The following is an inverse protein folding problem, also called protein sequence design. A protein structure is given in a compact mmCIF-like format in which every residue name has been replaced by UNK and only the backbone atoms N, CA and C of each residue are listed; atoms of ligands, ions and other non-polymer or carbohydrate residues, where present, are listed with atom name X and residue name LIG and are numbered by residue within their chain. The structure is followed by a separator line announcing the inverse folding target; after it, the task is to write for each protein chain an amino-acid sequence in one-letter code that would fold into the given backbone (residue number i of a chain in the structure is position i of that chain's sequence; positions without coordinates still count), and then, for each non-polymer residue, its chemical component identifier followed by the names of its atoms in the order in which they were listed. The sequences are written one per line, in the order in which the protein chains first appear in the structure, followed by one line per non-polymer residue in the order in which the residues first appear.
data_IF_223332721914
#
_entry.id   IF_223332721914
#
_cell.length_a   1.000
_cell.length_b   1.000
_cell.length_c   1.000
_cell.angle_alpha   90.00
_cell.angle_beta   90.00
_cell.angle_gamma   90.00
#
_symmetry.space_group_name_H-M   'P 1'
#
loop_
_entity.id
_entity.type
_entity.pdbx_description
1 polymer ?
#
# COMPACT_ATOMS: atom_id res chain seq x y z
N UNK A 1 13.13 -25.03 5.38
CA UNK A 1 12.33 -24.48 6.32
C UNK A 1 12.86 -23.05 7.86
N UNK A 2 13.00 -21.64 7.20
CA UNK A 2 13.33 -21.21 8.14
C UNK A 2 12.56 -20.65 9.24
N UNK A 3 12.09 -21.19 10.50
CA UNK A 3 10.98 -20.40 11.38
C UNK A 3 11.54 -19.42 11.66
N UNK A 4 10.50 -17.90 11.50
CA UNK A 4 11.31 -17.06 11.90
C UNK A 4 11.35 -17.01 13.57
N UNK A 5 12.28 -16.72 14.60
CA UNK A 5 12.55 -16.86 15.36
C UNK A 5 11.51 -15.70 16.21
N UNK A 6 10.83 -15.74 16.82
CA UNK A 6 9.75 -14.98 17.82
C UNK A 6 10.99 -14.72 18.86
N UNK A 7 11.35 -13.73 18.86
CA UNK A 7 11.95 -12.51 19.65
C UNK A 7 10.98 -12.63 20.64
N UNK A 8 10.81 -13.63 22.28
CA UNK A 8 10.45 -12.89 22.95
C UNK A 8 10.81 -12.01 23.42
N UNK A 9 9.91 -11.26 23.45
CA UNK A 9 10.22 -9.71 24.67
C UNK A 9 10.55 -10.13 26.26
N UNK A 10 11.39 -10.52 26.33
CA UNK A 10 12.10 -10.99 27.41
C UNK A 10 13.09 -9.47 28.03
N UNK A 11 12.18 -8.30 28.53
CA UNK A 11 12.81 -7.40 29.11
C UNK A 11 14.20 -6.68 28.90
N UNK A 12 13.66 -5.35 28.13
CA UNK A 12 14.82 -4.37 27.69
C UNK A 12 14.23 -3.40 28.68
N UNK A 13 14.62 -3.60 29.95
CA UNK A 13 14.48 -2.12 30.98
C UNK A 13 14.54 -0.65 30.30
N UNK A 14 13.82 0.45 30.50
CA UNK A 14 14.22 1.44 29.89
C UNK A 14 15.18 2.13 31.12
N UNK A 15 15.99 2.38 30.56
CA UNK A 15 17.02 2.93 30.79
C UNK A 15 17.19 4.34 31.47
N UNK A 16 16.08 5.48 30.39
CA UNK A 16 16.27 6.67 30.43
C UNK A 16 15.09 7.10 29.63
N UNK A 17 14.50 7.91 30.22
CA UNK A 17 13.02 8.50 29.43
C UNK A 17 13.86 10.47 29.28
N UNK A 18 13.40 10.52 27.74
CA UNK A 18 13.91 12.00 27.68
C UNK A 18 12.75 12.30 26.66
N UNK A 19 11.91 13.91 27.13
CA UNK A 19 11.04 14.50 26.90
C UNK A 19 11.40 15.12 25.19
N UNK A 20 10.43 14.96 24.19
CA UNK A 20 10.82 15.36 23.05
C UNK A 20 9.76 16.61 23.10
N UNK A 21 9.87 17.73 22.34
CA UNK A 21 9.31 18.96 22.13
C UNK A 21 9.67 19.57 20.51
N UNK A 22 8.07 20.20 20.04
CA UNK A 22 8.61 21.06 18.47
C UNK A 22 8.44 22.19 19.23
N UNK A 23 9.02 22.80 17.96
CA UNK A 23 9.48 24.01 18.52
C UNK A 23 8.87 24.33 16.65
N UNK A 24 8.12 25.13 16.53
CA UNK A 24 7.88 25.86 15.22
C UNK A 24 8.20 27.30 14.60
N UNK A 25 8.97 27.73 15.66
CA UNK A 25 9.11 29.16 15.78
C UNK A 25 10.00 29.36 14.07
N UNK A 26 11.08 28.54 13.90
CA UNK A 26 11.40 28.59 12.32
C UNK A 26 11.27 27.66 11.19
N UNK A 27 10.22 26.64 11.28
CA UNK A 27 9.60 26.43 10.46
C UNK A 27 9.99 26.87 8.84
N UNK A 28 9.18 28.11 8.45
CA UNK A 28 9.67 28.69 7.16
C UNK A 28 10.83 29.26 7.24
N UNK A 29 11.87 29.26 8.00
CA UNK A 29 12.74 30.08 8.17
C UNK A 29 14.35 28.93 7.84
N UNK A 30 14.12 27.64 8.30
CA UNK A 30 15.18 26.72 8.97
C UNK A 30 15.69 25.88 7.63
N UNK A 31 16.74 26.10 7.17
CA UNK A 31 17.73 25.51 6.21
C UNK A 31 18.80 24.65 6.54
N UNK A 32 19.04 23.70 5.72
CA UNK A 32 20.09 23.02 5.49
C UNK A 32 21.18 23.11 4.33
N UNK A 33 22.40 23.62 4.64
CA UNK A 33 23.67 23.78 3.85
C UNK A 33 24.47 22.93 4.18
N UNK A 34 24.50 22.21 2.57
CA UNK A 34 25.09 21.07 2.50
C UNK A 34 26.23 21.30 0.81
N UNK A 35 27.42 20.68 1.73
CA UNK A 35 29.00 21.00 0.72
C UNK A 35 28.96 19.61 0.54
N UNK A 36 28.55 19.35 -0.79
CA UNK A 36 29.23 17.83 -1.08
C UNK A 36 30.72 17.48 -1.01
N UNK A 37 31.50 18.48 -2.05
CA UNK A 37 32.72 18.40 -2.08
C UNK A 37 33.60 18.72 -1.00
N UNK A 38 33.25 19.47 -0.01
CA UNK A 38 33.90 19.20 0.95
C UNK A 38 33.45 17.87 2.30
N UNK A 39 34.93 17.92 3.08
CA UNK A 39 35.14 17.06 4.21
C UNK A 39 34.40 17.40 5.50
N UNK A 40 34.35 16.97 6.20
CA UNK A 40 33.50 17.15 7.66
C UNK A 40 34.29 18.22 8.11
N UNK A 41 35.53 18.14 8.24
CA UNK A 41 36.00 19.09 8.97
C UNK A 41 36.51 20.12 8.44
N UNK A 42 36.77 20.06 6.69
CA UNK A 42 37.42 21.08 6.35
C UNK A 42 36.07 22.09 5.56
N UNK A 43 35.10 22.15 6.02
CA UNK A 43 33.56 22.72 5.78
C UNK A 43 33.95 24.68 5.94
N UNK A 44 33.16 24.64 5.03
CA UNK A 44 33.08 26.39 5.03
C UNK A 44 32.91 27.61 6.08
N UNK A 45 33.11 26.89 7.98
CA UNK A 45 32.53 27.27 8.91
C UNK A 45 33.52 28.33 9.95
N UNK A 46 34.91 28.05 8.42
CA UNK A 46 35.67 28.86 8.94
C UNK A 46 36.00 30.01 8.15
N UNK A 47 35.45 30.00 6.54
CA UNK A 47 35.26 30.96 5.59
C UNK A 47 34.98 32.27 6.08
N UNK A 48 35.26 33.31 5.08
CA UNK A 48 34.87 34.64 5.14
C UNK A 48 33.26 34.78 3.77
N UNK A 49 32.69 34.96 4.43
CA UNK A 49 31.64 35.35 3.13
C UNK A 49 31.34 36.52 2.88
N UNK A 50 31.60 37.05 1.93
CA UNK A 50 31.62 38.46 1.67
C UNK A 50 30.03 39.30 0.81
N UNK A 51 29.22 37.41 0.41
CA UNK A 51 27.88 38.10 -0.60
C UNK A 51 27.56 37.07 0.19
N UNK A 52 26.01 37.53 0.16
CA UNK A 52 24.90 36.26 0.47
C UNK A 52 23.82 36.65 -0.40
N UNK A 53 23.39 35.83 -1.42
CA UNK A 53 22.14 36.47 -2.03
C UNK A 53 20.55 35.19 -2.24
N UNK A 54 19.75 35.29 -1.28
CA UNK A 54 18.64 34.03 -1.33
C UNK A 54 17.25 34.37 -2.43
N UNK A 55 16.69 33.69 -2.95
CA UNK A 55 15.09 33.70 -3.89
C UNK A 55 14.58 32.57 -2.30
N UNK A 56 13.78 32.81 -2.01
CA UNK A 56 12.93 32.33 -1.32
C UNK A 56 11.90 31.37 -1.40
N UNK A 57 11.37 31.75 -2.69
CA UNK A 57 9.99 31.01 -3.12
C UNK A 57 11.22 29.78 -4.40
N UNK A 58 11.88 30.02 -4.89
CA UNK A 58 12.52 28.68 -5.66
C UNK A 58 13.52 27.89 -4.73
N UNK A 59 13.91 28.59 -3.04
CA UNK A 59 14.70 28.19 -2.41
C UNK A 59 16.42 27.95 -3.17
N UNK A 60 16.52 29.13 -3.78
CA UNK A 60 17.88 29.45 -4.61
C UNK A 60 18.91 30.01 -3.42
N UNK A 61 20.09 29.90 -3.45
CA UNK A 61 21.13 30.28 -2.84
C UNK A 61 22.93 30.77 -3.46
N UNK A 62 23.04 32.06 -3.55
CA UNK A 62 24.54 32.07 -3.49
C UNK A 62 25.16 32.83 -2.53
N UNK A 63 26.18 32.01 -2.47
CA UNK A 63 27.49 32.77 -1.36
C UNK A 63 28.57 32.90 -2.11
N UNK A 64 29.44 34.19 -1.52
CA UNK A 64 30.66 34.38 -2.02
C UNK A 64 31.79 34.17 -1.27
N UNK A 65 32.62 32.85 -1.05
CA UNK A 65 33.41 32.68 -0.19
C UNK A 65 34.58 33.35 -0.61
N UNK A 66 35.39 34.04 0.34
CA UNK A 66 37.03 34.94 0.33
C UNK A 66 37.55 33.98 0.06
N UNK A 67 38.80 34.06 -0.89
CA UNK A 67 40.02 33.72 -0.67
C UNK A 67 41.10 34.30 -0.26
N UNK A 68 42.26 33.37 0.67
CA UNK A 68 43.20 33.81 0.99
C UNK A 68 43.98 34.12 0.39
N UNK A 69 44.61 35.72 -0.28
CA UNK A 69 45.27 36.16 -1.27
C UNK A 69 46.48 35.75 -0.63
N UNK A 70 46.81 35.77 0.76
CA UNK A 70 48.10 35.87 1.38
C UNK A 70 49.14 34.63 1.54
N UNK A 71 47.73 33.63 1.22
CA UNK A 71 48.61 32.12 1.83
C UNK A 71 49.40 31.22 0.70
N UNK A 72 50.28 31.00 0.93
CA UNK A 72 51.50 30.28 -0.02
C UNK A 72 50.77 29.29 -1.09
N UNK A 73 49.47 28.91 -0.81
CA UNK A 73 48.45 27.91 -1.32
C UNK A 73 47.52 29.14 -2.79
N UNK A 74 48.06 30.25 -2.63
CA UNK A 74 47.37 30.95 -3.96
C UNK A 74 48.60 31.56 -4.62
N UNK A 75 47.90 31.20 -6.02
CA UNK A 75 49.19 31.66 -7.31
C UNK A 75 48.39 33.11 -8.03
N UNK A 76 48.97 33.99 -7.27
CA UNK A 76 48.65 35.42 -7.89
C UNK A 76 48.73 35.40 -9.58
N UNK A 77 49.63 35.01 -9.76
CA UNK A 77 49.62 35.29 -12.05
C UNK A 77 49.01 34.63 -12.51
N UNK A 78 48.53 33.23 -11.64
CA UNK A 78 47.03 32.15 -12.55
C UNK A 78 45.82 33.21 -12.24
N UNK A 79 45.73 33.74 -11.11
CA UNK A 79 44.63 34.76 -10.17
C UNK A 79 44.04 35.91 -11.33
N UNK A 80 45.11 36.34 -11.56
CA UNK A 80 45.17 37.50 -12.46
C UNK A 80 44.42 37.10 -13.97
N UNK A 81 45.36 35.79 -14.75
CA UNK A 81 44.66 35.40 -15.93
C UNK A 81 43.46 35.16 -15.74
N UNK A 82 42.78 34.30 -14.81
CA UNK A 82 41.63 34.10 -14.75
C UNK A 82 40.75 35.02 -14.13
N UNK A 83 41.23 36.43 -14.03
CA UNK A 83 40.22 37.68 -13.83
C UNK A 83 40.03 38.20 -14.90
N UNK A 84 40.98 38.34 -15.33
CA UNK A 84 40.99 39.26 -16.78
C UNK A 84 40.39 38.53 -17.81
N UNK A 85 40.51 37.05 -17.91
CA UNK A 85 39.42 36.44 -18.91
C UNK A 85 37.64 36.19 -18.16
N UNK A 86 37.58 37.09 -17.29
CA UNK A 86 36.11 36.88 -16.46
C UNK A 86 35.81 38.50 -16.85
N UNK A 87 36.48 39.48 -17.40
CA UNK A 87 36.02 41.19 -17.56
C UNK A 87 35.45 41.25 -18.74
N UNK A 88 35.08 40.66 -19.82
CA UNK A 88 33.95 40.55 -20.85
C UNK A 88 33.12 40.03 -20.54
N UNK A 89 32.16 39.56 -19.57
CA UNK A 89 30.99 39.00 -19.28
C UNK A 89 30.17 40.28 -18.57
N UNK A 90 29.26 40.49 -18.77
CA UNK A 90 28.13 41.60 -18.51
C UNK A 90 28.01 41.89 -17.06
N UNK A 91 28.02 41.28 -16.17
CA UNK A 91 28.36 41.07 -14.48
C UNK A 91 30.02 40.92 -14.48
N UNK A 92 30.50 42.39 -13.35
CA UNK A 92 31.56 41.60 -12.87
C UNK A 92 31.51 40.36 -11.93
N UNK A 93 32.26 39.52 -12.36
CA UNK A 93 32.57 38.58 -11.01
C UNK A 93 33.30 38.70 -9.69
N UNK A 94 34.50 39.18 -9.91
CA UNK A 94 35.38 39.25 -9.42
C UNK A 94 35.39 41.24 -9.65
N UNK A 95 35.74 41.97 -8.27
CA UNK A 95 35.82 43.10 -7.89
C UNK A 95 36.92 44.00 -8.07
N UNK A 96 38.12 42.72 -8.36
CA UNK A 96 39.53 43.11 -8.68
C UNK A 96 40.08 42.48 -9.77
N UNK A 97 41.28 42.76 -10.33
CA UNK A 97 42.04 42.06 -11.23
C UNK A 97 42.84 40.66 -10.45
N UNK A 98 42.09 40.32 -9.78
CA UNK A 98 42.64 38.55 -8.77
C UNK A 98 41.61 38.03 -8.78
N UNK A 99 41.04 36.65 -8.90
CA UNK A 99 40.58 35.99 -8.23
C UNK A 99 40.45 35.86 -6.85
N UNK A 100 39.43 36.77 -6.18
CA UNK A 100 39.43 36.60 -4.77
C UNK A 100 38.42 36.20 -4.36
N UNK A 101 37.69 35.69 -4.53
CA UNK A 101 36.74 34.77 -4.06
C UNK A 101 36.23 33.35 -4.99
N UNK A 102 35.31 32.39 -4.27
CA UNK A 102 34.73 31.73 -4.92
C UNK A 102 33.51 31.56 -5.24
N UNK A 103 32.82 31.63 -6.18
CA UNK A 103 31.19 31.82 -5.74
C UNK A 103 30.66 30.44 -5.70
N UNK A 104 29.83 30.59 -4.96
CA UNK A 104 28.77 29.14 -4.47
C UNK A 104 27.18 29.19 -5.03
N UNK A 105 26.63 28.47 -5.39
CA UNK A 105 25.44 28.33 -6.78
C UNK A 105 24.66 26.95 -6.14
N UNK A 106 23.17 26.92 -5.73
CA UNK A 106 22.76 26.34 -5.21
C UNK A 106 22.30 25.58 -6.31
N UNK A 107 22.02 24.11 -5.95
CA UNK A 107 21.03 23.32 -6.92
C UNK A 107 20.14 22.88 -5.54
N UNK A 108 18.93 22.78 -6.90
CA UNK A 108 17.77 22.32 -6.02
C UNK A 108 17.66 21.04 -5.56
N UNK A 109 17.33 20.56 -4.80
CA UNK A 109 16.94 19.15 -3.88
C UNK A 109 15.29 18.82 -4.09
N UNK A 110 15.46 18.17 -5.15
CA UNK A 110 13.66 17.72 -4.90
C UNK A 110 13.28 16.61 -4.16
N UNK A 111 13.74 16.49 -2.60
CA UNK A 111 13.55 15.97 -1.74
C UNK A 111 12.51 16.48 -0.39
N UNK A 112 11.17 15.59 -0.77
CA UNK A 112 10.36 15.81 0.35
C UNK A 112 11.39 16.06 1.57
N UNK A 113 11.13 17.47 2.09
CA UNK A 113 11.45 17.66 3.59
C UNK A 113 10.86 17.77 4.53
N UNK A 114 9.70 17.61 4.36
CA UNK A 114 7.92 17.66 5.27
C UNK A 114 8.63 16.22 6.80
N UNK A 115 9.42 14.88 6.10
CA UNK A 115 9.76 14.05 7.20
C UNK A 115 11.20 14.38 7.88
N UNK A 116 11.56 15.34 7.42
CA UNK A 116 12.93 15.64 8.79
C UNK A 116 12.98 16.89 9.56
N UNK A 117 13.47 17.03 10.54
CA UNK A 117 13.48 17.96 11.61
C UNK A 117 14.80 18.38 12.05
N UNK A 118 15.56 19.52 12.20
CA UNK A 118 16.93 19.61 12.96
C UNK A 118 16.39 18.96 14.76
N UNK A 119 17.31 18.33 15.72
CA UNK A 119 16.92 18.30 16.82
C UNK A 119 18.20 18.57 17.67
N UNK A 120 17.38 18.97 18.79
CA UNK A 120 19.03 20.21 19.28
C UNK A 120 18.77 19.56 20.90
N UNK A 121 19.39 18.71 21.22
CA UNK A 121 19.55 18.01 22.29
C UNK A 121 20.58 18.56 23.45
N UNK A 122 19.67 18.91 24.37
CA UNK A 122 20.51 20.06 25.31
C UNK A 122 19.72 19.60 27.09
N UNK A 123 20.53 19.47 27.93
CA UNK A 123 19.46 19.18 29.24
C UNK A 123 19.04 18.13 29.54
N UNK A 124 18.97 16.69 28.77
CA UNK A 124 18.55 15.54 28.74
C UNK A 124 16.92 15.57 28.10
N UNK A 125 16.90 16.84 27.01
CA UNK A 125 15.86 17.38 26.54
C UNK A 125 16.12 17.42 25.18
N UNK A 126 14.86 16.47 24.03
CA UNK A 126 15.24 16.53 22.59
C UNK A 126 14.23 17.66 22.42
N UNK A 127 14.47 19.03 21.77
CA UNK A 127 14.00 19.90 20.88
C UNK A 127 13.97 19.86 19.32
N UNK A 128 12.90 19.40 18.72
CA UNK A 128 12.43 19.35 17.37
C UNK A 128 12.40 20.47 16.74
N UNK A 129 13.01 20.82 15.68
CA UNK A 129 12.53 22.16 14.75
C UNK A 129 12.45 21.42 13.23
N UNK A 130 11.26 22.09 12.96
CA UNK A 130 11.12 20.96 11.01
C UNK A 130 12.30 21.95 10.53
N UNK A 131 12.24 21.75 9.11
CA UNK A 131 12.71 22.41 8.08
C UNK A 131 12.20 22.88 7.15
N UNK A 132 12.47 24.24 6.44
CA UNK A 132 12.31 24.52 5.36
C UNK A 132 12.67 23.85 3.97
N UNK A 133 13.56 23.52 4.17
CA UNK A 133 14.79 22.15 2.83
C UNK A 133 15.76 22.44 2.88
N UNK A 134 16.35 21.89 1.91
CA UNK A 134 17.78 20.97 1.87
C UNK A 134 18.44 22.00 0.72
N UNK A 135 19.11 22.85 0.81
CA UNK A 135 20.52 23.57 -0.15
C UNK A 135 21.48 23.40 -0.62
N UNK A 136 21.94 22.34 -1.58
CA UNK A 136 23.40 21.75 -2.06
C UNK A 136 23.86 22.98 -2.72
N UNK A 137 25.25 23.68 -2.24
CA UNK A 137 26.12 24.64 -2.92
C UNK A 137 27.06 23.70 -2.90
N UNK A 138 27.15 24.20 -4.47
CA UNK A 138 28.57 24.00 -5.10
C UNK A 138 29.22 25.13 -5.65
N UNK A 139 30.94 25.37 -6.06
CA UNK A 139 31.43 25.61 -7.18
C UNK A 139 31.12 26.22 -7.73
N UNK A 140 30.77 27.14 -8.46
CA UNK A 140 30.19 27.74 -9.96
C UNK A 140 31.04 28.03 -10.31
N UNK A 141 31.42 27.60 -11.59
CA UNK A 141 32.65 28.01 -12.53
C UNK A 141 32.04 28.87 -14.02
N UNK A 142 31.11 28.90 -14.14
CA UNK A 142 30.08 29.58 -15.10
C UNK A 142 31.31 31.07 -15.63
N UNK A 143 32.00 31.50 -15.28
CA UNK A 143 33.08 32.72 -15.60
C UNK A 143 34.32 31.74 -16.72
N UNK A 144 34.13 30.46 -16.55
CA UNK A 144 35.28 29.89 -17.47
C UNK A 144 34.23 28.93 -18.91
N UNK A 145 33.09 29.32 -18.55
CA UNK A 145 32.44 28.57 -19.78
C UNK A 145 32.26 29.97 -21.27
N UNK A 146 32.49 31.17 -20.80
CA UNK A 146 32.94 32.16 -21.81
C UNK A 146 33.92 31.93 -22.34
N UNK A 147 35.24 31.30 -21.61
CA UNK A 147 36.67 31.28 -22.30
C UNK A 147 36.42 30.77 -23.48
N UNK A 148 36.98 31.05 -24.87
CA UNK A 148 37.09 30.80 -25.80
C UNK A 148 35.80 30.75 -26.83
N UNK A 149 34.46 30.90 -26.14
CA UNK A 149 33.31 31.24 -27.55
C UNK A 149 33.73 32.59 -27.87
N UNK A 150 33.07 32.26 -29.54
CA UNK A 150 33.49 34.07 -29.55
C UNK A 150 32.08 35.29 -29.42
N UNK A 151 32.48 36.20 -29.45
CA UNK A 151 31.35 37.07 -29.13
C UNK A 151 30.50 37.16 -29.24
N UNK A 152 29.22 36.93 -28.97
CA UNK A 152 27.96 36.64 -29.30
C UNK A 152 27.69 38.07 -30.46
N UNK A 153 28.04 37.64 -31.54
CA UNK A 153 27.38 38.89 -32.29
C UNK A 153 26.69 38.82 -32.61
N UNK A 154 25.60 39.64 -32.31
CA UNK A 154 23.83 39.80 -33.28
C UNK A 154 23.90 39.94 -34.46
N UNK A 155 24.50 39.00 -35.62
CA UNK A 155 24.03 39.07 -36.58
C UNK A 155 24.22 37.48 -37.57
N UNK A 156 23.16 37.88 -37.74
CA UNK A 156 22.48 37.13 -38.98
C UNK A 156 23.65 36.27 -39.80
N UNK A 157 23.49 35.16 -40.00
CA UNK A 157 23.54 34.45 -41.72
C UNK A 157 22.97 33.04 -41.45
N UNK A 158 21.69 33.02 -41.80
CA UNK A 158 21.11 31.62 -42.12
C UNK A 158 21.59 30.13 -43.34
N UNK A 159 21.21 29.19 -43.08
CA UNK A 159 21.72 28.26 -44.10
C UNK A 159 21.93 26.77 -43.24
N UNK A 160 21.13 25.69 -43.02
CA UNK A 160 20.45 25.09 -43.63
C UNK A 160 19.54 24.26 -42.82
N UNK A 161 18.31 23.83 -43.33
CA UNK A 161 17.34 22.41 -42.98
C UNK A 161 16.41 22.37 -41.96
N UNK A 162 15.57 23.35 -41.59
CA UNK A 162 14.43 22.67 -41.74
C UNK A 162 13.11 23.99 -41.84
N UNK A 163 12.66 24.30 -42.56
CA UNK A 163 11.92 25.67 -43.21
C UNK A 163 10.10 25.03 -41.95
N UNK A 164 9.80 25.97 -41.04
CA UNK A 164 8.16 26.79 -41.41
C UNK A 164 8.29 27.62 -40.89
N UNK A 165 8.68 28.90 -41.34
CA UNK A 165 8.08 30.23 -41.28
C UNK A 165 7.38 30.77 -40.60
N UNK A 166 7.26 31.27 -39.38
CA UNK A 166 6.23 31.70 -38.43
C UNK A 166 6.49 33.36 -39.30
N UNK A 167 4.89 33.15 -40.45
CA UNK A 167 4.54 34.35 -40.79
C UNK A 167 3.62 35.18 -39.68
N UNK A 168 4.22 36.14 -38.89
CA UNK A 168 3.54 37.52 -38.27
C UNK A 168 2.29 37.10 -38.61
N UNK A 169 0.85 36.97 -38.67
CA UNK A 169 -0.12 36.84 -38.67
C UNK A 169 -0.80 38.01 -37.63
N UNK A 170 -1.31 38.98 -37.87
CA UNK A 170 -2.44 39.75 -37.40
C UNK A 170 -3.21 39.05 -35.89
N UNK A 171 -3.30 40.13 -35.25
CA UNK A 171 -4.10 39.46 -33.36
C UNK A 171 -4.97 38.86 -34.07
N UNK A 172 -5.09 37.71 -34.51
CA UNK A 172 -6.42 36.98 -33.93
C UNK A 172 -6.19 36.50 -32.53
N UNK A 173 -7.57 36.91 -31.52
CA UNK A 173 -7.03 36.47 -30.17
C UNK A 173 -7.71 34.68 -30.29
N UNK A 174 -6.44 33.90 -30.92
CA UNK A 174 -6.93 32.26 -30.51
C UNK A 174 -7.21 32.03 -28.66
N UNK A 175 -8.82 32.15 -28.54
CA UNK A 175 -8.89 31.65 -27.11
C UNK A 175 -8.18 30.21 -26.85
N UNK A 176 -7.09 30.52 -26.23
CA UNK A 176 -6.28 29.11 -25.92
C UNK A 176 -7.45 28.32 -25.47
N UNK A 177 -7.25 26.81 -26.41
CA UNK A 177 -7.64 25.98 -26.13
C UNK A 177 -7.49 25.46 -24.34
N UNK A 178 -8.55 24.41 -23.89
CA UNK A 178 -8.68 24.36 -22.63
C UNK A 178 -7.41 23.28 -22.82
N UNK A 179 -6.59 23.08 -22.21
CA UNK A 179 -5.03 21.69 -22.13
C UNK A 179 -5.15 21.20 -21.37
N UNK A 180 -5.38 19.87 -21.40
CA UNK A 180 -6.05 18.80 -20.30
C UNK A 180 -4.98 19.51 -19.00
N UNK A 181 -5.31 19.47 -18.06
CA UNK A 181 -4.69 19.10 -16.49
C UNK A 181 -3.29 18.19 -16.61
N UNK A 182 -3.61 17.54 -17.06
CA UNK A 182 -2.24 16.42 -16.88
C UNK A 182 -1.25 17.15 -17.78
N UNK A 183 -1.25 17.35 -19.03
CA UNK A 183 -0.16 18.22 -19.65
C UNK A 183 0.26 19.89 -19.33
N UNK A 184 -0.64 20.39 -18.75
CA UNK A 184 -0.66 21.48 -17.70
C UNK A 184 0.64 21.03 -17.04
N UNK A 185 0.03 20.03 -16.06
CA UNK A 185 1.53 20.10 -14.92
C UNK A 185 2.58 19.21 -15.13
N UNK A 186 2.68 18.34 -16.34
CA UNK A 186 4.08 18.17 -17.28
C UNK A 186 4.69 19.54 -17.59
N UNK A 187 3.73 19.92 -18.38
CA UNK A 187 4.96 21.69 -18.51
C UNK A 187 5.62 22.38 -17.58
N UNK A 188 4.74 22.58 -16.39
CA UNK A 188 5.01 22.90 -15.31
C UNK A 188 6.19 21.81 -14.63
N UNK A 189 6.50 20.55 -14.72
CA UNK A 189 7.66 20.19 -14.03
C UNK A 189 8.78 20.02 -15.74
N UNK A 190 8.81 21.00 -16.24
CA UNK A 190 9.56 20.50 -17.37
C UNK A 190 10.76 21.88 -16.77
N UNK A 191 11.91 21.52 -17.29
CA UNK A 191 13.46 22.56 -16.92
C UNK A 191 12.76 24.17 -17.41
N UNK A 192 12.60 23.59 -18.85
CA UNK A 192 12.40 25.33 -19.21
C UNK A 192 11.42 26.75 -18.28
N UNK A 193 10.45 25.38 -17.93
CA UNK A 193 9.15 26.78 -16.78
C UNK A 193 9.99 26.46 -15.72
N UNK A 194 10.68 26.12 -14.53
CA UNK A 194 11.42 26.51 -14.04
C UNK A 194 12.50 27.16 -14.00
N UNK A 195 13.33 27.72 -14.85
CA UNK A 195 14.06 28.52 -15.32
C UNK A 195 13.64 29.70 -15.46
N UNK A 196 12.63 29.64 -16.27
CA UNK A 196 11.76 31.46 -16.40
C UNK A 196 10.99 31.49 -14.97
N UNK A 197 10.49 30.93 -14.40
CA UNK A 197 10.16 30.57 -12.85
C UNK A 197 11.39 31.33 -11.49
N UNK A 198 12.42 30.51 -12.08
CA UNK A 198 13.54 31.16 -11.19
C UNK A 198 14.09 32.90 -11.71
N UNK A 199 13.94 33.12 -13.10
CA UNK A 199 14.29 34.51 -13.63
C UNK A 199 13.54 35.13 -13.03
N UNK A 200 11.95 35.31 -12.70
CA UNK A 200 11.05 36.24 -12.42
C UNK A 200 11.61 36.41 -11.19
N UNK A 201 11.71 35.77 -10.09
CA UNK A 201 12.18 35.82 -8.55
C UNK A 201 13.66 36.88 -8.95
N UNK A 202 13.12 37.48 -7.88
CA UNK A 202 14.80 38.63 -7.66
C UNK A 202 15.31 38.14 -6.61
N UNK A 203 16.94 38.34 -6.60
CA UNK A 203 17.93 38.07 -5.61
C UNK A 203 17.71 39.03 -4.53
N UNK A 204 17.29 38.06 -3.21
CA UNK A 204 17.35 39.21 -1.88
C UNK A 204 18.47 39.09 -1.48
N UNK A 205 19.41 40.41 -1.13
CA UNK A 205 20.91 40.55 -0.46
C UNK A 205 20.71 40.22 0.65
N UNK A 206 21.24 38.89 1.18
CA UNK A 206 21.49 38.81 2.93
C UNK A 206 22.60 38.83 3.43
N UNK A 207 22.38 39.34 4.79
CA UNK A 207 23.95 39.40 5.26
C UNK A 207 24.59 38.28 5.93
N UNK A 208 25.31 37.62 6.02
CA UNK A 208 25.99 36.09 6.53
C UNK A 208 26.65 36.37 8.09
N UNK A 209 26.46 36.09 8.85
CA UNK A 209 26.23 36.30 9.97
C UNK A 209 27.56 34.84 10.39
N UNK A 210 28.93 34.68 10.16
CA UNK A 210 29.76 33.46 10.86
C UNK A 210 29.98 33.91 12.60
N UNK A 211 30.34 32.63 13.37
CA UNK A 211 30.60 32.81 14.40
C UNK A 211 31.77 33.39 14.79
N UNK A 212 32.88 33.56 14.27
CA UNK A 212 34.06 34.57 13.91
C UNK A 212 33.85 36.09 13.91
N UNK A 213 32.49 36.62 13.66
CA UNK A 213 31.75 37.58 13.36
C UNK A 213 31.85 38.46 15.23
N UNK A 214 31.83 39.64 15.18
CA UNK A 214 31.63 40.16 17.00
C UNK A 214 29.78 40.14 16.67
N UNK A 215 28.75 39.84 15.92
CA UNK A 215 27.70 39.40 16.41
C UNK A 215 26.92 37.86 16.68
N UNK A 216 27.89 37.58 17.42
CA UNK A 216 27.76 35.93 17.89
C UNK A 216 26.68 36.04 19.01
N UNK A 217 26.04 37.15 19.73
CA UNK A 217 24.69 37.42 20.39
C UNK A 217 23.28 36.62 19.38
N UNK A 218 23.49 37.47 18.28
CA UNK A 218 22.60 36.95 17.29
C UNK A 218 22.43 36.05 16.85
N UNK A 219 23.42 35.01 16.71
CA UNK A 219 23.62 33.89 16.54
C UNK A 219 23.02 32.72 17.31
N UNK A 220 23.19 33.11 18.95
CA UNK A 220 22.63 32.64 20.02
C UNK A 220 21.33 33.07 20.14
N UNK A 221 20.86 34.08 19.95
CA UNK A 221 19.31 34.26 20.03
C UNK A 221 18.47 34.01 19.08
N UNK A 222 18.81 33.38 17.93
CA UNK A 222 18.10 32.31 17.08
C UNK A 222 18.82 31.04 16.79
N UNK A 223 19.19 30.80 18.05
CA UNK A 223 19.44 29.31 18.25
C UNK A 223 18.65 29.03 19.57
N UNK A 224 18.36 30.09 20.34
CA UNK A 224 17.19 30.20 21.63
C UNK A 224 16.05 30.03 20.91
N UNK A 225 15.66 30.05 19.23
CA UNK A 225 13.96 29.89 18.83
C UNK A 225 13.80 28.54 18.11
N UNK A 226 15.02 27.81 18.69
CA UNK A 226 14.47 26.44 18.04
C UNK A 226 14.58 25.59 19.40
N UNK A 227 14.43 26.48 20.68
CA UNK A 227 14.07 25.48 21.97
C UNK A 227 12.42 25.58 22.18
N UNK A 228 11.52 24.88 22.43
CA UNK A 228 10.54 25.16 22.90
C UNK A 228 10.39 26.03 24.54
N UNK A 229 9.48 27.28 24.08
CA UNK A 229 9.92 27.40 25.72
C UNK A 229 8.20 27.10 26.45
N UNK A 230 7.58 26.16 26.08
CA UNK A 230 6.49 26.11 26.51
C UNK A 230 6.41 24.69 27.05
N UNK A 231 6.44 24.93 28.18
CA UNK A 231 6.57 23.52 29.20
C UNK A 231 5.27 22.75 29.62
N UNK A 232 4.27 22.98 28.49
CA UNK A 232 2.55 22.45 28.61
C UNK A 232 2.57 21.41 28.04
N UNK A 233 1.92 20.41 28.65
CA UNK A 233 1.45 19.13 28.13
C UNK A 233 0.53 19.23 27.37
N UNK A 234 0.20 19.98 26.95
CA UNK A 234 -0.61 20.73 25.55
C UNK A 234 -0.45 20.31 23.91
N UNK A 235 -1.38 19.35 23.30
CA UNK A 235 -1.51 18.94 22.36
C UNK A 235 -0.53 17.91 21.76
N UNK A 236 -0.98 16.73 22.69
CA UNK A 236 -0.74 15.13 22.17
C UNK A 236 -1.95 14.95 21.21
N UNK A 237 -1.84 15.25 19.91
CA UNK A 237 -2.69 14.94 18.84
C UNK A 237 -2.83 14.03 17.61
N UNK A 238 -1.77 13.09 18.28
CA UNK A 238 -1.35 11.75 18.19
C UNK A 238 -2.47 10.39 18.82
N UNK A 239 -3.47 10.90 19.03
CA UNK A 239 -4.76 10.06 19.18
C UNK A 239 -4.92 9.24 18.83
N UNK A 240 -4.16 8.24 17.63
CA UNK A 240 -4.15 7.40 16.80
C UNK A 240 -4.08 6.58 17.13
N UNK A 241 -5.23 5.24 17.57
CA UNK A 241 -5.22 3.55 17.11
C UNK A 241 -4.17 2.79 16.42
N UNK A 242 -3.52 2.25 17.01
CA UNK A 242 -2.24 1.30 16.14
C UNK A 242 -2.95 0.98 14.51
N UNK A 243 -4.08 0.37 14.50
CA UNK A 243 -4.95 0.14 13.86
C UNK A 243 -5.11 1.08 12.32
N UNK A 244 -5.91 2.38 12.99
CA UNK A 244 -5.75 4.05 12.38
C UNK A 244 -4.66 4.13 11.93
N UNK A 245 -3.33 4.70 13.03
CA UNK A 245 -2.58 4.44 12.25
C UNK A 245 -1.63 3.40 10.59
N UNK A 246 -1.82 2.35 11.36
CA UNK A 246 -1.49 1.55 9.79
C UNK A 246 -2.29 1.77 8.57
N UNK A 247 -3.53 2.18 9.39
CA UNK A 247 -4.37 2.34 8.01
C UNK A 247 -4.62 3.32 6.64
N UNK A 248 -3.23 4.89 7.78
CA UNK A 248 -3.18 5.93 7.36
C UNK A 248 -1.83 5.72 6.07
N UNK A 249 -0.76 5.34 6.71
CA UNK A 249 0.21 4.46 5.99
C UNK A 249 0.52 3.30 4.65
N UNK A 250 -1.27 2.74 5.36
CA UNK A 250 -0.63 1.77 3.96
C UNK A 250 -2.37 1.51 3.87
N UNK A 251 -3.02 2.98 2.99
CA UNK A 251 -4.34 2.82 2.70
C UNK A 251 -5.08 1.97 2.11
N UNK A 252 -6.30 0.88 2.45
CA UNK A 252 -6.68 -0.31 2.08
C UNK A 252 -7.13 0.12 0.08
N UNK A 253 -6.51 -0.76 -0.51
CA UNK A 253 -6.37 -0.39 -1.98
C UNK A 253 -8.12 -0.54 -2.24
N UNK A 254 -8.94 0.70 -2.45
CA UNK A 254 -9.95 0.53 -2.89
C UNK A 254 -10.77 -0.30 -4.12
N UNK A 255 -11.15 -0.67 -3.61
CA UNK A 255 -11.45 -2.22 -4.96
C UNK A 255 -12.19 -1.04 -5.60
N UNK A 256 -11.96 -1.71 -6.85
CA UNK A 256 -12.89 -0.65 -8.15
C UNK A 256 -14.29 -1.78 -7.82
N UNK A 257 -15.31 -0.82 -8.21
CA UNK A 257 -16.61 -1.14 -8.14
C UNK A 257 -17.66 -1.88 -8.95
N UNK A 258 -16.44 -2.51 -9.97
CA UNK A 258 -16.38 -3.61 -11.42
C UNK A 258 -16.47 -5.14 -10.61
N UNK A 259 -17.33 -5.76 -9.37
CA UNK A 259 -17.33 -7.00 -9.33
C UNK A 259 -19.16 -7.23 -9.02
N UNK A 260 -19.47 -6.17 -10.09
CA UNK A 260 -21.18 -6.57 -10.50
C UNK A 260 -20.70 -8.11 -10.90
N UNK A 261 -20.22 -8.34 -11.18
CA UNK A 261 -19.96 -9.74 -12.28
C UNK A 261 -20.17 -11.15 -11.71
N UNK A 262 -21.59 -11.42 -11.88
CA UNK A 262 -21.54 -13.10 -11.43
C UNK A 262 -21.08 -13.89 -12.22
N UNK A 263 -19.46 -13.84 -12.14
CA UNK A 263 -18.82 -15.10 -12.65
C UNK A 263 -18.42 -16.14 -11.62
N UNK A 264 -18.99 -17.81 -12.13
CA UNK A 264 -18.91 -18.29 -10.78
C UNK A 264 -17.35 -18.77 -11.17
N UNK A 265 -16.40 -18.10 -10.38
CA UNK A 265 -15.10 -18.44 -10.12
C UNK A 265 -15.84 -19.66 -9.05
N UNK A 266 -14.80 -20.46 -9.43
CA UNK A 266 -14.86 -21.90 -8.34
C UNK A 266 -14.18 -21.69 -7.43
N UNK A 267 -13.87 -20.34 -6.74
CA UNK A 267 -12.85 -19.73 -5.72
C UNK A 267 -13.25 -18.67 -5.40
N UNK A 268 -14.09 -18.29 -4.16
CA UNK A 268 -14.78 -17.26 -3.85
C UNK A 268 -14.31 -16.81 -2.38
N UNK A 269 -12.91 -16.08 -2.89
CA UNK A 269 -12.25 -15.46 -2.07
C UNK A 269 -12.83 -14.99 -0.14
N UNK A 270 -12.52 -15.62 0.59
CA UNK A 270 -13.38 -15.18 2.29
C UNK A 270 -13.55 -13.69 2.00
N UNK A 271 -12.66 -12.42 1.39
CA UNK A 271 -12.95 -11.49 1.75
C UNK A 271 -13.90 -11.05 0.28
N UNK A 272 -14.69 -12.06 -0.77
CA UNK A 272 -15.56 -11.56 -1.77
C UNK A 272 -16.73 -11.81 -0.51
N UNK A 273 -17.25 -13.13 -0.15
CA UNK A 273 -17.73 -13.78 0.64
C UNK A 273 -18.61 -12.53 1.49
N UNK A 274 -17.61 -11.90 2.62
CA UNK A 274 -17.66 -11.22 3.30
C UNK A 274 -18.26 -10.06 2.84
N UNK A 275 -18.28 -9.52 1.79
CA UNK A 275 -19.01 -8.31 1.25
C UNK A 275 -20.78 -8.98 1.22
N UNK A 276 -21.18 -10.38 1.13
CA UNK A 276 -22.46 -10.66 0.30
C UNK A 276 -23.45 -10.68 1.63
N UNK A 277 -24.67 -10.46 1.60
CA UNK A 277 -25.65 -10.46 2.74
C UNK A 277 -25.40 -11.97 3.87
N UNK A 278 -25.62 -11.90 4.80
CA UNK A 278 -25.65 -13.31 5.83
C UNK A 278 -25.72 -15.07 5.24
N UNK A 279 -26.84 -14.71 4.71
CA UNK A 279 -27.56 -16.20 4.08
C UNK A 279 -26.31 -16.60 2.42
N UNK A 280 -26.56 -15.36 1.80
CA UNK A 280 -24.87 -15.60 0.56
C UNK A 280 -24.11 -16.22 1.47
N UNK A 281 -23.09 -15.89 2.33
CA UNK A 281 -22.11 -16.42 2.95
C UNK A 281 -22.21 -17.79 3.62
N UNK A 282 -23.22 -18.12 4.06
CA UNK A 282 -23.48 -19.21 4.96
C UNK A 282 -23.64 -20.31 3.78
N UNK A 283 -24.51 -20.07 2.35
CA UNK A 283 -24.40 -20.48 1.16
C UNK A 283 -23.56 -21.05 0.69
N UNK A 284 -22.52 -20.10 0.46
CA UNK A 284 -21.35 -20.04 -0.67
C UNK A 284 -20.21 -21.15 0.48
N UNK A 285 -19.90 -20.41 1.49
CA UNK A 285 -19.44 -21.22 2.83
C UNK A 285 -19.44 -22.87 2.48
N UNK A 286 -20.64 -23.49 2.66
CA UNK A 286 -20.98 -24.69 2.78
C UNK A 286 -21.34 -25.21 1.02
N UNK A 287 -21.54 -24.58 0.27
CA UNK A 287 -21.25 -24.93 -0.96
C UNK A 287 -19.42 -24.99 -1.43
N UNK A 288 -18.96 -24.51 -0.98
CA UNK A 288 -17.40 -24.72 -1.43
C UNK A 288 -16.68 -25.91 -0.01
N UNK A 289 -17.31 -25.98 1.11
CA UNK A 289 -16.79 -26.85 1.88
C UNK A 289 -17.67 -28.24 2.04
N UNK A 290 -18.45 -28.35 1.33
CA UNK A 290 -19.48 -29.27 1.76
C UNK A 290 -20.03 -29.87 2.82
N UNK A 291 -18.97 -29.94 3.38
CA UNK A 291 -19.14 -30.44 5.07
C UNK A 291 -17.99 -29.73 6.10
N UNK A 292 -19.16 -29.16 7.29
CA UNK A 292 -17.96 -28.30 7.79
C UNK A 292 -18.59 -28.40 9.49
N UNK A 293 -18.21 -28.26 10.60
CA UNK A 293 -18.57 -28.42 12.00
C UNK A 293 -19.45 -26.61 11.91
N UNK A 294 -20.01 -26.46 12.84
CA UNK A 294 -20.78 -25.21 13.15
C UNK A 294 -20.24 -23.90 13.63
N UNK A 295 -19.35 -24.54 14.36
CA UNK A 295 -17.87 -23.65 14.89
C UNK A 295 -16.78 -23.40 14.27
N UNK A 296 -16.33 -24.11 13.15
CA UNK A 296 -15.68 -24.05 11.71
C UNK A 296 -16.51 -22.51 10.71
N UNK A 297 -17.94 -23.05 10.81
CA UNK A 297 -18.57 -21.76 10.01
C UNK A 297 -19.21 -20.78 10.25
N UNK A 298 -18.94 -20.90 12.14
CA UNK A 298 -18.85 -19.38 12.89
C UNK A 298 -17.92 -18.58 13.06
N UNK A 299 -16.74 -19.56 12.61
CA UNK A 299 -15.36 -19.31 12.86
C UNK A 299 -14.80 -18.50 11.14
N UNK A 300 -15.51 -18.60 10.42
CA UNK A 300 -15.54 -18.22 8.77
C UNK A 300 -16.28 -16.80 8.93
N UNK A 301 -17.37 -16.96 9.69
CA UNK A 301 -18.00 -15.62 9.24
C UNK A 301 -17.95 -14.44 10.10
N UNK A 302 -17.97 -13.15 10.46
CA UNK A 302 -17.51 -12.05 11.06
C UNK A 302 -17.98 -12.28 12.17
N UNK A 303 -17.33 -12.26 13.09
CA UNK A 303 -17.97 -11.73 14.77
C UNK A 303 -19.05 -11.09 14.98
N UNK A 304 -19.42 -10.49 14.22
CA UNK A 304 -20.69 -9.09 14.61
C UNK A 304 -22.14 -9.99 14.17
N UNK A 305 -22.02 -11.01 13.76
CA UNK A 305 -23.42 -12.02 12.89
C UNK A 305 -24.01 -12.88 14.37
N UNK A 306 -25.38 -12.48 14.94
CA UNK A 306 -25.99 -13.19 15.56
C UNK A 306 -26.11 -14.53 15.26
N UNK A 307 -25.56 -15.64 16.59
CA UNK A 307 -25.84 -17.51 16.59
C UNK A 307 -27.29 -17.56 16.05
N UNK A 308 -27.88 -17.01 16.42
CA UNK A 308 -29.59 -17.43 15.73
C UNK A 308 -29.92 -17.12 14.31
N UNK A 309 -29.21 -16.40 13.80
CA UNK A 309 -29.15 -15.76 12.78
C UNK A 309 -28.76 -16.93 11.43
N UNK A 310 -27.64 -17.02 12.17
CA UNK A 310 -26.70 -18.20 11.27
C UNK A 310 -27.12 -19.64 11.67
N UNK A 311 -27.67 -19.97 12.90
CA UNK A 311 -28.34 -21.29 12.85
C UNK A 311 -29.87 -21.09 12.03
N UNK A 312 -30.39 -20.41 11.83
CA UNK A 312 -31.88 -20.06 10.87
C UNK A 312 -31.06 -20.43 9.47
N UNK A 313 -30.17 -19.48 9.08
CA UNK A 313 -30.05 -19.72 7.69
C UNK A 313 -29.06 -21.04 7.30
N UNK A 314 -28.12 -21.82 7.91
CA UNK A 314 -28.07 -22.74 8.06
C UNK A 314 -28.93 -24.04 7.66
N UNK A 315 -29.56 -24.05 8.67
CA UNK A 315 -30.81 -25.05 8.18
C UNK A 315 -31.40 -24.85 6.61
N UNK A 316 -31.78 -23.95 6.16
CA UNK A 316 -31.62 -23.94 5.18
C UNK A 316 -30.74 -24.25 3.57
N UNK A 317 -29.52 -24.40 3.95
CA UNK A 317 -28.93 -24.79 3.16
C UNK A 317 -28.25 -26.20 3.41
N UNK A 318 -28.58 -26.46 4.40
CA UNK A 318 -27.52 -27.58 5.12
C UNK A 318 -28.23 -28.64 6.10
N UNK A 319 -27.86 -29.59 6.09
CA UNK A 319 -28.86 -30.88 7.27
C UNK A 319 -27.75 -31.32 8.21
N UNK A 320 -28.33 -31.27 9.18
CA UNK A 320 -27.11 -32.18 10.37
C UNK A 320 -26.99 -33.76 9.95
N UNK A 321 -25.84 -34.15 10.03
CA UNK A 321 -25.43 -35.35 9.81
C UNK A 321 -24.54 -35.96 10.56
N UNK A 322 -24.16 -36.62 11.57
CA UNK A 322 -23.46 -37.07 13.02
C UNK A 322 -22.77 -35.78 13.57
N UNK A 323 -23.05 -34.76 13.55
CA UNK A 323 -23.31 -33.29 14.66
C UNK A 323 -22.18 -32.68 13.84
N UNK A 324 -22.30 -32.39 12.04
CA UNK A 324 -21.66 -31.84 11.14
C UNK A 324 -22.97 -31.69 10.37
N UNK A 325 -22.27 -30.17 9.62
CA UNK A 325 -23.45 -29.14 8.85
C UNK A 325 -23.12 -30.24 7.24
N UNK A 326 -24.04 -31.02 6.45
CA UNK A 326 -23.62 -30.78 5.09
C UNK A 326 -24.60 -29.98 4.16
N UNK A 327 -23.87 -29.33 3.06
CA UNK A 327 -24.57 -28.74 1.94
C UNK A 327 -25.48 -29.94 1.46
N UNK A 328 -26.78 -28.66 1.45
CA UNK A 328 -27.99 -29.94 0.69
C UNK A 328 -27.47 -30.19 -0.79
N UNK A 329 -28.33 -31.51 -1.25
CA UNK A 329 -27.83 -31.78 -2.52
C UNK A 329 -28.00 -31.01 -3.63
N UNK A 330 -29.50 -30.19 -3.21
CA UNK A 330 -29.55 -29.59 -4.96
C UNK A 330 -28.94 -28.05 -5.03
N UNK A 331 -28.04 -27.86 -3.96
CA UNK A 331 -27.03 -26.71 -3.98
C UNK A 331 -25.57 -27.33 -5.25
N UNK A 332 -25.63 -28.43 -4.97
CA UNK A 332 -24.41 -29.23 -5.30
C UNK A 332 -24.99 -29.56 -6.62
N UNK A 333 -25.94 -30.42 -7.28
CA UNK A 333 -26.61 -30.51 -8.79
C UNK A 333 -28.10 -29.94 -8.59
N UNK A 334 -27.73 -28.61 -9.51
CA UNK A 334 -29.00 -27.99 -9.73
C UNK A 334 -29.49 -28.87 -10.77
N UNK A 335 -30.81 -28.55 -11.02
CA UNK A 335 -32.13 -28.85 -11.70
C UNK A 335 -31.90 -29.34 -13.11
N UNK A 336 -31.26 -28.54 -13.82
CA UNK A 336 -30.46 -28.62 -15.37
C UNK A 336 -29.16 -29.39 -15.31
N UNK A 337 -28.29 -29.70 -14.35
CA UNK A 337 -27.10 -30.77 -14.22
C UNK A 337 -27.37 -31.94 -14.51
N UNK A 338 -26.50 -32.11 -15.43
CA UNK A 338 -25.92 -34.11 -15.53
C UNK A 338 -24.78 -34.16 -14.74
N UNK A 339 -24.66 -35.62 -14.34
CA UNK A 339 -23.47 -36.02 -13.87
C UNK A 339 -22.15 -36.16 -14.37
N UNK A 340 -21.14 -35.67 -14.41
CA UNK A 340 -19.76 -35.49 -14.84
C UNK A 340 -19.36 -36.87 -15.74
N UNK A 341 -19.52 -37.74 -15.15
CA UNK A 341 -19.25 -39.19 -15.86
C UNK A 341 -20.20 -39.87 -16.46
N UNK A 342 -21.12 -40.13 -16.45
CA UNK A 342 -22.61 -40.64 -17.45
C UNK A 342 -23.60 -40.08 -17.61
N UNK A 343 -23.60 -38.75 -17.21
CA UNK A 343 -24.90 -38.01 -17.49
C UNK A 343 -26.58 -37.93 -16.88
N UNK A 344 -26.12 -38.41 -15.76
CA UNK A 344 -27.13 -38.92 -15.20
C UNK A 344 -27.84 -37.40 -14.78
N UNK A 345 -29.08 -37.41 -14.49
CA UNK A 345 -29.90 -36.17 -13.93
C UNK A 345 -30.01 -35.94 -12.82
N UNK A 346 -29.60 -34.56 -12.28
CA UNK A 346 -29.50 -34.21 -10.68
C UNK A 346 -30.69 -34.47 -10.36
N UNK A 347 -31.77 -35.24 -10.11
CA UNK A 347 -32.91 -35.55 -9.09
C UNK A 347 -32.23 -36.77 -9.07
N UNK A 348 -31.77 -37.72 -9.40
CA UNK A 348 -31.39 -39.10 -9.10
C UNK A 348 -29.93 -38.92 -8.70
N UNK A 349 -29.00 -38.34 -8.89
CA UNK A 349 -27.49 -37.59 -7.92
C UNK A 349 -28.02 -36.94 -6.67
N UNK A 350 -29.23 -36.27 -6.82
CA UNK A 350 -29.59 -35.71 -5.56
C UNK A 350 -29.74 -37.06 -4.39
N UNK A 351 -30.89 -37.46 -5.40
CA UNK A 351 -31.85 -39.44 -4.59
C UNK A 351 -30.47 -39.96 -3.92
N UNK A 352 -29.51 -40.17 -4.70
CA UNK A 352 -28.25 -41.22 -4.46
C UNK A 352 -27.59 -40.46 -3.18
N UNK A 353 -27.09 -38.95 -3.29
CA UNK A 353 -26.38 -38.04 -2.04
C UNK A 353 -27.28 -38.54 -1.00
N UNK A 354 -28.83 -38.02 -0.92
CA UNK A 354 -29.26 -38.12 0.43
C UNK A 354 -29.51 -39.45 0.76
N UNK A 355 -29.55 -40.46 0.21
CA UNK A 355 -29.33 -41.91 0.38
C UNK A 355 -28.09 -42.01 1.28
N UNK A 356 -27.19 -41.76 1.00
CA UNK A 356 -25.94 -41.75 1.14
C UNK A 356 -25.72 -41.19 3.10
N UNK A 357 -25.87 -39.72 2.66
CA UNK A 357 -26.64 -39.19 4.30
C UNK A 357 -27.33 -39.74 5.13
N UNK A 358 -28.35 -40.06 4.58
CA UNK A 358 -29.27 -40.79 5.11
C UNK A 358 -28.62 -42.51 6.01
N UNK A 359 -27.90 -43.08 4.99
CA UNK A 359 -26.82 -43.84 5.86
C UNK A 359 -25.85 -44.09 6.77
N UNK A 360 -25.38 -42.31 6.47
CA UNK A 360 -24.62 -42.11 7.95
C UNK A 360 -25.22 -41.23 9.21
N UNK A 361 -26.46 -41.21 8.50
CA UNK A 361 -27.38 -41.01 10.24
C UNK A 361 -27.16 -41.94 11.42
N UNK A 362 -27.68 -43.04 10.23
CA UNK A 362 -27.81 -44.75 10.84
C UNK A 362 -26.83 -45.35 11.12
N UNK A 363 -25.65 -44.77 10.50
CA UNK A 363 -23.88 -46.09 10.61
C UNK A 363 -23.36 -45.29 10.88
N UNK A 364 -21.58 -45.45 10.97
CA UNK A 364 -20.47 -44.57 11.27
C UNK A 364 -20.43 -44.70 10.29
N UNK A 365 -19.98 -45.90 9.06
CA UNK A 365 -19.39 -46.77 8.16
C UNK A 365 -20.50 -46.64 6.78
N UNK A 366 -20.34 -46.96 5.78
CA UNK A 366 -21.22 -46.63 4.87
C UNK A 366 -20.61 -47.99 3.27
N UNK A 367 -20.95 -48.81 3.13
CA UNK A 367 -20.52 -49.20 1.97
C UNK A 367 -20.91 -49.03 0.52
N UNK A 368 -19.80 -48.98 -0.13
CA UNK A 368 -20.08 -48.49 -1.87
C UNK A 368 -21.07 -49.54 -2.71
N UNK A 369 -20.55 -50.82 -2.25
CA UNK A 369 -21.18 -51.31 -3.12
C UNK A 369 -22.78 -51.58 -2.93
N UNK A 370 -22.68 -51.11 -1.49
CA UNK A 370 -24.30 -51.93 -1.01
C UNK A 370 -25.13 -50.73 -1.51
N UNK A 371 -24.54 -49.38 -1.13
CA UNK A 371 -25.31 -48.61 -1.84
C UNK A 371 -25.41 -47.94 -3.20
N UNK A 372 -24.97 -48.58 -3.99
CA UNK A 372 -24.63 -48.41 -5.62
C UNK A 372 -25.78 -49.57 -5.82
N UNK A 373 -26.04 -50.53 -4.76
CA UNK A 373 -26.70 -51.66 -5.20
C UNK A 373 -28.56 -51.33 -5.23
N UNK A 374 -28.66 -50.44 -3.95
CA UNK A 374 -30.02 -50.16 -3.28
C UNK A 374 -30.16 -48.97 -3.93
N UNK A 375 -29.47 -47.68 -4.84
CA UNK A 375 -29.75 -46.55 -5.58
C UNK A 375 -29.62 -46.91 -6.83
N UNK A 376 -29.36 -48.02 -6.84
CA UNK A 376 -29.11 -48.41 -8.49
C UNK A 376 -28.69 -47.43 -9.89
N UNK A 377 -27.20 -47.43 -8.99
CA UNK A 377 -26.62 -46.11 -9.68
C UNK A 377 -25.17 -46.69 -9.67
N UNK A 378 -24.14 -46.56 -10.89
CA UNK A 378 -22.67 -46.70 -11.08
C UNK A 378 -22.13 -46.60 -10.07
N UNK A 379 -21.15 -47.52 -10.20
CA UNK A 379 -20.40 -47.35 -8.78
C UNK A 379 -18.87 -45.85 -8.72
N UNK A 380 -18.64 -45.76 -9.91
CA UNK A 380 -17.93 -44.63 -10.13
C UNK A 380 -18.94 -43.26 -9.61
N UNK A 381 -20.14 -42.69 -9.89
CA UNK A 381 -21.28 -41.99 -9.25
C UNK A 381 -21.01 -42.07 -7.94
N UNK A 382 -21.66 -43.14 -7.45
CA UNK A 382 -21.22 -43.01 -5.95
C UNK A 382 -19.92 -42.60 -5.17
N UNK A 383 -18.81 -43.50 -5.99
CA UNK A 383 -17.95 -43.12 -5.42
C UNK A 383 -17.31 -41.40 -5.83
N UNK A 384 -17.89 -40.35 -6.61
CA UNK A 384 -17.56 -39.39 -6.77
C UNK A 384 -18.13 -38.88 -5.27
N UNK A 385 -19.60 -38.63 -5.51
CA UNK A 385 -20.26 -38.43 -4.04
C UNK A 385 -19.63 -38.19 -2.97
N UNK A 386 -19.34 -39.87 -2.19
CA UNK A 386 -18.42 -40.84 -1.29
C UNK A 386 -17.02 -39.53 -1.14
N UNK A 387 -15.99 -39.48 -2.57
CA UNK A 387 -15.34 -38.97 -2.16
C UNK A 387 -14.88 -37.36 -1.69
N UNK A 388 -16.62 -36.83 -2.31
CA UNK A 388 -16.82 -35.33 -1.58
C UNK A 388 -17.15 -35.24 -0.21
N UNK A 389 -17.62 -35.96 0.72
CA UNK A 389 -17.95 -36.12 1.92
C UNK A 389 -17.24 -37.23 2.80
N UNK A 390 -16.12 -37.88 2.28
CA UNK A 390 -16.11 -39.40 3.12
C UNK A 390 -14.78 -39.71 2.69
N UNK A 391 -14.04 -40.42 3.86
CA UNK A 391 -12.79 -41.05 3.40
C UNK A 391 -12.89 -42.52 3.19
N UNK A 392 -12.19 -43.07 2.70
CA UNK A 392 -12.18 -44.46 2.68
C UNK A 392 -11.34 -44.93 4.11
N UNK A 393 -11.83 -46.00 4.22
CA UNK A 393 -10.92 -47.03 5.49
C UNK A 393 -11.24 -48.01 5.21
N UNK A 394 -9.60 -48.82 5.13
CA UNK A 394 -9.87 -50.25 4.61
C UNK A 394 -9.97 -50.84 5.35
N UNK A 395 -10.98 -52.23 5.07
CA UNK A 395 -11.96 -53.46 5.35
C UNK A 395 -13.34 -53.08 6.45
N UNK A 396 -13.27 -51.56 6.37
CA UNK A 396 -14.58 -51.04 7.37
C UNK A 396 -15.64 -50.03 6.58
N UNK A 397 -14.99 -49.77 5.06
CA UNK A 397 -15.89 -48.59 4.46
C UNK A 397 -15.54 -47.55 4.78
N UNK A 398 -16.59 -46.14 4.09
CA UNK A 398 -16.47 -45.15 4.05
C UNK A 398 -16.81 -44.47 5.36
N UNK A 399 -15.98 -43.15 6.06
CA UNK A 399 -16.19 -42.63 6.93
C UNK A 399 -16.11 -41.23 6.67
N UNK A 400 -17.51 -40.19 6.91
CA UNK A 400 -17.22 -38.63 7.10
C UNK A 400 -16.21 -38.13 7.24
N UNK A 401 -15.23 -37.22 6.38
CA UNK A 401 -14.32 -36.52 6.71
C UNK A 401 -13.83 -35.67 7.63
N UNK A 402 -14.84 -35.40 8.37
CA UNK A 402 -15.45 -34.63 9.71
C UNK A 402 -15.83 -36.10 10.92
N UNK A 403 -14.94 -35.68 11.88
CA UNK A 403 -15.42 -36.77 12.69
C UNK A 403 -16.91 -36.94 13.49
N UNK A 404 -17.79 -37.52 13.83
CA UNK A 404 -18.60 -37.32 14.74
C UNK A 404 -18.68 -36.50 16.48
N UNK A 405 -19.37 -35.50 16.52
CA UNK A 405 -19.52 -34.48 17.45
C UNK A 405 -20.88 -34.30 17.66
N UNK A 406 -21.06 -34.71 19.19
CA UNK A 406 -21.81 -34.38 20.23
C UNK A 406 -22.18 -33.02 20.89
N UNK A 407 -20.97 -32.04 20.21
CA UNK A 407 -21.07 -30.50 21.08
C UNK A 407 -22.66 -30.02 20.16
N UNK A 408 -22.88 -29.77 18.95
CA UNK A 408 -23.31 -29.21 18.27
C UNK A 408 -25.36 -29.30 19.15
N UNK A 409 -25.04 -30.93 19.49
CA UNK A 409 -26.61 -31.65 19.93
C UNK A 409 -26.53 -31.23 21.16
N UNK A 410 -26.02 -30.80 22.05
CA UNK A 410 -25.43 -30.19 23.33
C UNK A 410 -25.53 -29.31 23.49
N UNK A 411 -25.49 -28.14 22.55
CA UNK A 411 -25.48 -26.85 22.39
C UNK A 411 -26.82 -26.34 22.41
N UNK A 412 -27.45 -27.05 21.47
CA UNK A 412 -28.44 -26.34 20.06
C UNK A 412 -29.64 -27.40 20.19
N UNK A 413 -30.06 -28.11 21.15
CA UNK A 413 -30.44 -28.92 21.40
C UNK A 413 -32.39 -29.43 20.33
N UNK A 414 -33.01 -28.28 20.12
CA UNK A 414 -34.13 -27.81 19.11
C UNK A 414 -33.66 -27.80 18.21
N UNK A 415 -32.15 -27.59 17.81
CA UNK A 415 -32.48 -27.51 16.25
C UNK A 415 -31.65 -28.80 16.05
N UNK A 416 -31.21 -29.93 16.72
CA UNK A 416 -30.96 -31.24 16.36
C UNK A 416 -31.84 -31.84 16.35
N UNK A 417 -33.03 -31.64 17.60
CA UNK A 417 -34.21 -32.17 17.26
C UNK A 417 -35.66 -32.29 15.76
N UNK A 418 -35.36 -30.76 15.67
CA UNK A 418 -35.74 -30.72 14.32
C UNK A 418 -35.00 -31.56 13.11
N UNK A 419 -33.82 -31.22 13.14
CA UNK A 419 -32.87 -32.21 12.08
C UNK A 419 -33.38 -33.59 11.74
N UNK A 420 -33.52 -34.14 13.20
CA UNK A 420 -33.64 -35.57 13.47
C UNK A 420 -34.87 -36.20 12.96
N UNK A 421 -35.81 -34.98 13.27
CA UNK A 421 -37.48 -35.34 12.54
C UNK A 421 -37.32 -35.35 10.98
N UNK A 422 -36.55 -34.07 10.48
CA UNK A 422 -36.51 -34.18 9.11
C UNK A 422 -35.98 -35.41 8.55
N UNK A 423 -34.66 -36.40 9.23
CA UNK A 423 -34.00 -37.26 8.61
C UNK A 423 -35.21 -38.57 9.12
N UNK A 424 -35.98 -38.54 9.72
CA UNK A 424 -36.95 -39.50 9.99
C UNK A 424 -37.91 -39.31 8.66
N UNK A 425 -38.32 -38.21 8.07
CA UNK A 425 -39.66 -38.54 7.40
C UNK A 425 -39.06 -38.31 5.69
N UNK A 426 -37.89 -37.78 5.79
CA UNK A 426 -37.04 -37.91 4.54
C UNK A 426 -36.49 -39.06 4.12
N UNK A 427 -35.81 -40.25 5.37
CA UNK A 427 -36.03 -41.40 5.28
C UNK A 427 -36.86 -42.53 4.90
N UNK A 428 -37.94 -42.15 5.28
CA UNK A 428 -39.46 -43.18 4.74
C UNK A 428 -39.57 -43.29 3.28
N UNK A 429 -39.45 -41.68 2.96
CA UNK A 429 -39.75 -41.11 1.35
C UNK A 429 -38.79 -41.64 0.16
N UNK A 430 -37.47 -41.69 1.23
CA UNK A 430 -36.47 -42.41 0.19
C UNK A 430 -36.66 -43.37 -0.01
N UNK A 431 -37.05 -44.57 0.98
CA UNK A 431 -37.06 -45.91 1.42
C UNK A 431 -38.42 -46.82 0.68
N UNK A 432 -39.45 -45.42 0.14
CA UNK A 432 -40.36 -45.45 -0.41
C UNK A 432 -40.18 -45.25 -2.05
N UNK A 433 -39.38 -44.87 -2.52
CA UNK A 433 -39.70 -44.43 -3.83
C UNK A 433 -38.25 -45.54 -3.96
N UNK A 434 -37.47 -45.86 -3.25
CA UNK A 434 -36.63 -47.08 -3.48
C UNK A 434 -37.61 -48.53 -3.97
N UNK A 435 -38.40 -48.86 -3.24
CA UNK A 435 -38.99 -49.91 -3.30
C UNK A 435 -39.67 -49.82 -3.79
N UNK A 436 -40.49 -48.59 -4.68
CA UNK A 436 -41.34 -48.66 -5.71
C UNK A 436 -40.88 -49.19 -6.87
N UNK A 437 -39.39 -48.50 -6.80
CA UNK A 437 -38.60 -48.86 -8.18
C UNK A 437 -37.69 -50.28 -8.47
N UNK A 438 -37.91 -51.14 -6.79
CA UNK A 438 -37.86 -52.29 -7.36
C UNK A 438 -38.94 -53.43 -7.59
N UNK A 439 -39.88 -52.87 -7.25
CA UNK A 439 -41.26 -53.57 -8.12
C UNK A 439 -41.93 -53.78 -9.02
N UNK A 440 -41.26 -52.45 -10.18
CA UNK A 440 -41.86 -52.40 -11.63
C UNK A 440 -41.30 -53.48 -12.63
N UNK A 441 -42.06 -54.67 -12.49
CA UNK A 441 -41.81 -55.82 -13.08
C UNK A 441 -40.98 -55.45 -14.74
N UNK A 442 -39.59 -56.53 -14.62
CA UNK A 442 -39.13 -56.43 -16.19
C UNK A 442 -40.36 -57.05 -17.11
N UNK A 443 -40.85 -56.63 -18.03
CA UNK A 443 -41.74 -56.84 -19.06
C UNK A 443 -40.96 -57.60 -20.17
N UNK A 444 -41.11 -59.09 -20.14
CA UNK A 444 -40.23 -60.22 -20.86
C UNK A 444 -40.42 -59.68 -22.39
N UNK A 445 -39.31 -59.39 -22.54
CA UNK A 445 -39.38 -60.02 -24.51
C UNK A 445 -39.84 -60.92 -24.84
N UNK A 446 -40.97 -61.24 -25.21
CA UNK A 446 -41.63 -62.10 -26.27
C UNK A 446 -40.19 -62.21 -28.27
#
# INVERSE_FOLDING_TARGET
MFKPKVMEEEDDPVVKEIPVYLSKRLEDNLFIFQYPLKSAQDGYDDAIIKNAAIKIENQEVKLDVMLDATSINYDEDKAEEIADLSKDQEEKIFDGDKMDKIPLTSSRVTSKYENYAIGVFQNNELHLTPLKGFIQLRPDFSYLDDIGKPPKSFGKNDADGSDDELLEHEVHAKFARPVPDYVQKKREQSFETHVKKSMEETWIPSEYISKKTNKNHQIDLTRMEMFCEASDDSVNDFNLTKKQYLDLIAPPIKKPEYAKADVPSPISTLSYIRTRPLIDQVRLLMKDAKIMSFEQLKALLSAEHQTTAILRYVQQVAYLVQGNWVVNSELIYPKDAVSSHSGIPAELMCRARDYILLCFTESEFVDRRAVSSVVKMPVEEVREILNNLAKHIPKKGWKLIINPSLDFAKKYPEVARRQALFWETRGKQLREIIESHHNTPQRKRR
#
